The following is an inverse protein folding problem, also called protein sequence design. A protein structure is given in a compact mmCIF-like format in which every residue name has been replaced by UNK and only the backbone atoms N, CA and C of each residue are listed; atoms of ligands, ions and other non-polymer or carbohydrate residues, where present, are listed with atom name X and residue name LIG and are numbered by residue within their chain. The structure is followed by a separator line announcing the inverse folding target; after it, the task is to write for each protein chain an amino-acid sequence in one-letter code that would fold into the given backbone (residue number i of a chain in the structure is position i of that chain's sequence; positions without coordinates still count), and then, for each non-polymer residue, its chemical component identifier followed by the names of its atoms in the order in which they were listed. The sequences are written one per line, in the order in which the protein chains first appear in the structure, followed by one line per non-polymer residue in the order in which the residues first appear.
data_IF_870912788637
#
_entry.id   IF_870912788637
#
_cell.length_a   1.000
_cell.length_b   1.000
_cell.length_c   1.000
_cell.angle_alpha   90.00
_cell.angle_beta   90.00
_cell.angle_gamma   90.00
#
_symmetry.space_group_name_H-M   'P 1'
#
loop_
_entity.id
_entity.type
_entity.pdbx_description
1 polymer ?
#
# COMPACT_ATOMS: atom_id res chain seq x y z
N UNK A 1 -10.89 10.30 26.83
CA UNK A 1 -9.93 10.04 25.75
C UNK A 1 -10.08 9.38 24.40
N UNK A 2 -9.63 10.23 23.48
CA UNK A 2 -10.04 9.87 21.89
C UNK A 2 -9.24 8.92 21.15
N UNK A 3 -10.15 7.62 20.93
CA UNK A 3 -9.66 6.35 20.59
C UNK A 3 -8.92 6.81 19.18
N UNK A 4 -7.23 5.94 19.61
CA UNK A 4 -6.13 6.06 18.49
C UNK A 4 -6.49 5.83 17.27
N UNK A 5 -6.73 6.43 16.60
CA UNK A 5 -6.54 6.14 15.05
C UNK A 5 -5.32 4.44 14.73
N UNK A 6 -5.72 3.68 14.11
CA UNK A 6 -5.13 2.25 13.61
C UNK A 6 -4.80 2.69 11.81
N UNK A 7 -3.29 2.71 11.81
CA UNK A 7 -2.69 2.37 10.06
C UNK A 7 -2.31 1.39 9.89
N UNK A 8 -2.40 1.39 8.89
CA UNK A 8 -1.88 0.23 7.78
C UNK A 8 -0.73 0.34 7.25
N UNK A 9 0.70 0.20 6.94
CA UNK A 9 1.33 0.60 5.83
C UNK A 9 2.38 -0.30 5.31
N UNK A 10 2.06 -0.64 3.79
CA UNK A 10 3.10 -2.14 3.25
C UNK A 10 4.37 -1.71 2.65
N UNK A 11 5.32 -2.54 3.09
CA UNK A 11 6.63 -2.53 2.79
C UNK A 11 7.52 -1.45 3.38
N UNK A 12 6.77 -1.09 4.83
CA UNK A 12 7.09 -0.47 6.43
C UNK A 12 8.53 -0.67 6.98
N UNK A 13 9.05 -2.03 5.97
CA UNK A 13 10.56 -2.03 6.68
C UNK A 13 11.45 -1.63 6.20
N UNK A 14 11.14 -0.81 5.48
CA UNK A 14 12.72 0.20 5.36
C UNK A 14 12.15 1.44 4.12
N UNK A 15 13.27 2.34 3.62
CA UNK A 15 12.71 3.21 2.89
C UNK A 15 11.96 4.13 3.61
N UNK A 16 11.00 4.76 2.39
CA UNK A 16 9.92 5.31 2.69
C UNK A 16 8.83 5.09 3.58
N UNK A 17 8.41 3.40 3.38
CA UNK A 17 7.49 3.06 4.26
C UNK A 17 7.75 3.18 5.89
N UNK A 18 9.02 2.59 6.20
CA UNK A 18 9.99 3.19 7.39
C UNK A 18 9.00 4.13 7.87
N UNK A 19 10.22 5.03 7.49
CA UNK A 19 9.81 6.53 8.08
C UNK A 19 8.12 7.02 7.78
N UNK A 20 7.81 6.48 7.29
CA UNK A 20 6.01 6.83 7.27
C UNK A 20 5.20 5.98 8.43
N UNK A 21 5.59 4.80 8.37
CA UNK A 21 5.51 4.21 9.62
C UNK A 21 5.53 4.74 10.91
N UNK A 22 6.92 5.43 11.18
CA UNK A 22 7.13 5.81 12.42
C UNK A 22 6.56 7.02 12.67
N UNK A 23 6.69 8.20 11.34
CA UNK A 23 5.75 9.32 11.61
C UNK A 23 4.15 9.10 11.98
N UNK A 24 3.59 7.93 11.62
CA UNK A 24 2.16 7.71 12.08
C UNK A 24 2.13 7.42 13.53
N UNK A 25 2.97 6.59 14.02
CA UNK A 25 3.27 6.20 15.17
C UNK A 25 3.67 7.40 15.95
N UNK A 26 4.52 7.83 15.67
CA UNK A 26 4.93 9.52 16.85
C UNK A 26 3.48 10.64 16.23
N UNK A 27 2.89 10.70 15.54
CA UNK A 27 1.55 11.39 15.54
C UNK A 27 0.25 10.51 16.44
N UNK A 28 1.07 9.38 16.96
CA UNK A 28 -0.24 8.79 18.20
C UNK A 28 -0.90 7.30 17.24
N UNK A 29 -0.74 7.69 16.52
CA UNK A 29 -1.09 5.77 15.50
C UNK A 29 -0.76 4.53 16.20
N UNK A 30 -1.49 3.54 15.86
CA UNK A 30 -1.50 2.64 16.30
C UNK A 30 -0.83 2.02 14.92
N UNK A 31 0.23 1.03 14.56
CA UNK A 31 1.02 1.21 13.26
C UNK A 31 1.02 -0.28 13.38
N UNK A 32 0.42 -0.57 11.72
CA UNK A 32 0.92 -2.17 11.23
C UNK A 32 1.56 -2.25 10.35
N UNK A 33 2.96 -2.82 9.91
CA UNK A 33 3.57 -2.62 9.20
C UNK A 33 3.52 -3.83 8.66
N UNK A 34 3.00 -4.05 6.93
CA UNK A 34 3.38 -4.95 6.65
C UNK A 34 4.25 -5.58 6.02
N UNK A 35 5.18 -6.63 5.38
CA UNK A 35 6.12 -7.03 4.63
C UNK A 35 6.45 -8.53 4.54
N UNK A 36 7.07 -8.71 3.43
CA UNK A 36 7.22 -10.55 3.17
C UNK A 36 8.54 -10.87 4.71
N UNK A 37 8.99 -10.22 5.21
CA UNK A 37 10.23 -10.15 6.04
C UNK A 37 9.45 -10.87 7.01
N UNK A 38 10.58 -11.93 7.75
CA UNK A 38 10.27 -12.32 9.04
C UNK A 38 9.91 -11.49 10.14
N UNK A 39 10.99 -10.55 10.02
CA UNK A 39 10.93 -9.52 11.13
C UNK A 39 10.39 -8.27 10.97
N UNK A 40 9.71 -7.55 11.45
CA UNK A 40 9.57 -6.34 11.35
C UNK A 40 10.68 -5.13 11.82
N UNK A 41 10.00 -4.09 11.93
CA UNK A 41 10.67 -2.91 12.96
C UNK A 41 10.23 -2.58 14.54
N UNK A 42 11.45 -2.55 14.82
CA UNK A 42 11.47 -2.28 16.44
C UNK A 42 10.59 -1.06 17.13
N UNK A 43 9.59 -1.40 17.75
CA UNK A 43 8.53 -0.82 17.89
C UNK A 43 7.09 -0.67 17.33
N UNK A 44 7.15 -1.07 16.11
CA UNK A 44 5.84 -1.39 15.24
C UNK A 44 5.45 -2.79 15.60
N UNK A 45 3.81 -3.15 15.24
CA UNK A 45 3.21 -4.18 14.82
C UNK A 45 3.78 -4.39 13.66
N UNK A 46 4.09 -5.11 13.58
CA UNK A 46 4.67 -6.55 12.59
C UNK A 46 3.46 -7.79 12.19
N UNK A 47 3.70 -7.71 10.20
CA UNK A 47 2.36 -8.96 10.01
C UNK A 47 3.00 -9.18 8.60
N UNK A 48 3.64 -10.37 8.84
CA UNK A 48 4.48 -11.19 7.52
C UNK A 48 2.99 -11.07 6.57
N UNK A 49 3.38 -10.38 5.36
CA UNK A 49 2.47 -10.55 4.44
C UNK A 49 3.38 -10.03 2.92
N UNK A 50 2.42 -10.92 1.72
CA UNK A 50 2.75 -10.56 0.42
C UNK A 50 1.58 -10.20 0.07
N UNK A 51 1.87 -8.73 -0.77
CA UNK A 51 0.35 -8.11 -1.11
C UNK A 51 0.31 -8.52 -2.64
N UNK A 52 0.98 -9.52 -3.07
CA UNK A 52 0.97 -10.24 -4.54
C UNK A 52 -0.05 -11.30 -4.49
N UNK A 53 -0.52 -11.81 -3.31
CA UNK A 53 -1.55 -12.86 -2.30
C UNK A 53 -2.71 -12.14 -1.87
N UNK A 54 -3.83 -12.30 -2.25
CA UNK A 54 -4.85 -12.14 -1.59
C UNK A 54 -5.32 -12.22 -0.22
N UNK A 55 -4.68 -14.12 -0.09
CA UNK A 55 -5.02 -14.63 0.78
C UNK A 55 -4.31 -14.00 1.59
N UNK A 56 -3.03 -13.82 1.67
CA UNK A 56 -1.83 -13.31 2.75
C UNK A 56 -2.62 -11.92 3.26
N UNK A 57 -3.15 -11.03 2.70
CA UNK A 57 -3.54 -9.70 2.65
C UNK A 57 -4.65 -9.38 3.61
N UNK A 58 -5.71 -10.64 3.21
CA UNK A 58 -7.09 -11.02 4.29
C UNK A 58 -6.60 -11.16 4.92
N UNK A 59 -5.85 -12.18 5.25
CA UNK A 59 -5.29 -12.51 6.88
C UNK A 59 -4.67 -11.32 7.57
N UNK A 60 -3.78 -10.58 7.49
CA UNK A 60 -3.22 -9.37 8.08
C UNK A 60 -4.15 -7.98 8.20
N UNK A 61 -5.12 -8.50 7.49
CA UNK A 61 -6.32 -7.28 7.24
C UNK A 61 -7.27 -7.78 8.78
N UNK A 62 -7.56 -8.97 8.38
CA UNK A 62 -8.21 -9.29 9.57
C UNK A 62 -8.09 -9.73 10.97
N UNK A 63 -6.63 -10.07 11.16
CA UNK A 63 -6.22 -9.73 12.10
C UNK A 63 -5.53 -8.52 12.64
N UNK A 64 -5.37 -7.36 12.09
CA UNK A 64 -5.65 -6.56 12.69
C UNK A 64 -7.18 -5.73 12.80
N UNK A 65 -8.31 -6.13 12.53
CA UNK A 65 -9.47 -6.01 12.71
C UNK A 65 -9.98 -6.69 14.01
N UNK A 66 -9.12 -8.01 14.09
CA UNK A 66 -9.51 -8.93 15.21
C UNK A 66 -9.35 -8.20 16.61
N UNK A 67 -7.70 -7.43 17.04
CA UNK A 67 -6.79 -7.11 17.79
C UNK A 67 -7.53 -5.15 17.59
N UNK A 68 -7.79 -4.54 17.18
CA UNK A 68 -8.14 -2.91 16.96
C UNK A 68 -10.22 -2.98 16.48
N UNK A 69 -10.61 -3.13 16.17
CA UNK A 69 -11.89 -3.19 15.71
C UNK A 69 -11.71 -2.59 14.75
N UNK A 70 -10.74 -1.70 14.12
CA UNK A 70 -10.50 -0.64 13.39
C UNK A 70 -9.34 -0.86 12.22
N UNK A 71 -9.83 0.23 11.10
CA UNK A 71 -8.74 0.64 10.45
C UNK A 71 -8.81 1.82 9.85
N UNK A 72 -8.33 3.28 10.17
CA UNK A 72 -8.30 4.53 9.67
C UNK A 72 -7.54 4.94 8.85
N UNK A 73 -6.40 4.30 8.07
CA UNK A 73 -5.38 4.60 7.28
C UNK A 73 -4.78 3.28 6.81
N UNK A 74 -4.56 3.44 5.24
CA UNK A 74 -3.80 2.61 4.79
C UNK A 74 -3.05 3.50 3.54
N UNK A 75 -1.56 3.04 3.95
CA UNK A 75 -0.61 3.31 3.07
C UNK A 75 -0.07 2.46 2.27
N UNK A 76 -0.36 2.14 1.12
CA UNK A 76 0.32 1.33 -0.28
C UNK A 76 1.55 1.97 -0.57
N UNK A 77 2.50 1.36 0.04
CA UNK A 77 3.90 2.05 -0.33
C UNK A 77 4.74 0.91 -0.92
N UNK A 78 4.08 -0.60 -1.23
CA UNK A 78 4.90 -1.68 -1.23
C UNK A 78 4.95 -1.28 -2.75
N UNK A 79 6.57 -1.48 -2.86
CA UNK A 79 6.77 -1.40 -4.35
C UNK A 79 8.54 -1.69 -5.02
N UNK A 80 8.82 -1.63 -5.82
CA UNK A 80 10.19 -1.48 -6.37
C UNK A 80 10.15 -1.01 -7.89
N UNK A 81 11.28 -1.01 -8.30
CA UNK A 81 11.85 -0.02 -9.69
C UNK A 81 12.52 -1.32 -10.47
N UNK A 82 12.23 -1.33 -11.92
CA UNK A 82 13.08 -2.02 -12.80
C UNK A 82 13.51 -1.21 -13.73
N UNK A 83 15.26 -1.19 -14.05
CA UNK A 83 16.05 -0.23 -15.13
C UNK A 83 16.29 -1.35 -16.10
N UNK A 84 15.64 -0.56 -17.81
CA UNK A 84 16.52 -1.51 -19.04
C UNK A 84 15.65 -0.96 -19.88
N UNK A 85 15.88 -1.33 -21.00
CA UNK A 85 15.72 -0.81 -22.32
C UNK A 85 14.76 -1.37 -22.52
N UNK A 86 13.28 -1.43 -22.96
CA UNK A 86 12.42 -2.10 -23.28
C UNK A 86 12.59 -3.17 -24.30
N UNK A 87 13.58 -3.13 -25.14
CA UNK A 87 13.73 -4.38 -25.75
C UNK A 87 14.51 -5.41 -24.80
N UNK A 88 15.34 -5.27 -23.99
CA UNK A 88 16.10 -5.97 -23.56
C UNK A 88 15.62 -6.59 -22.01
N UNK A 89 14.36 -5.87 -21.68
CA UNK A 89 13.66 -6.14 -20.05
C UNK A 89 12.48 -7.69 -20.52
N UNK A 90 12.60 -8.76 -19.59
CA UNK A 90 11.30 -9.37 -19.63
C UNK A 90 10.46 -9.05 -19.45
N UNK A 91 9.36 -10.02 -20.17
CA UNK A 91 7.98 -9.41 -19.66
C UNK A 91 7.50 -10.03 -18.49
N UNK A 92 8.21 -11.20 -17.88
CA UNK A 92 8.20 -11.53 -16.45
C UNK A 92 8.48 -10.77 -15.95
N UNK A 93 9.51 -10.26 -15.74
CA UNK A 93 9.69 -8.90 -15.03
C UNK A 93 8.82 -8.18 -14.54
N UNK A 94 8.57 -7.75 -15.69
CA UNK A 94 7.73 -6.46 -16.12
C UNK A 94 5.95 -6.76 -15.58
N UNK A 95 5.53 -8.12 -15.31
CA UNK A 95 4.51 -8.44 -14.90
C UNK A 95 4.94 -8.47 -13.48
N UNK A 96 6.06 -9.36 -12.90
CA UNK A 96 6.68 -8.71 -11.51
C UNK A 96 5.97 -7.62 -10.81
N UNK A 97 6.97 -6.71 -11.37
CA UNK A 97 6.60 -5.23 -11.15
C UNK A 97 5.19 -4.66 -10.83
N UNK A 98 4.43 -5.28 -11.73
CA UNK A 98 3.17 -4.73 -12.14
C UNK A 98 2.06 -5.07 -10.96
N UNK A 99 2.50 -6.68 -10.63
CA UNK A 99 1.79 -7.83 -9.25
C UNK A 99 2.17 -6.97 -7.69
N UNK A 100 3.18 -6.71 -7.98
CA UNK A 100 3.55 -5.54 -6.66
C UNK A 100 3.38 -4.41 -6.93
N UNK A 101 3.58 -3.44 -7.78
CA UNK A 101 3.61 -1.83 -7.59
C UNK A 101 2.00 -2.14 -8.05
N UNK A 102 1.44 -2.37 -8.43
CA UNK A 102 -0.20 -1.98 -9.22
C UNK A 102 -1.26 -3.11 -8.39
N UNK A 103 -1.02 -4.65 -8.96
CA UNK A 103 -2.30 -5.22 -8.42
C UNK A 103 -2.14 -5.65 -6.44
N UNK A 104 -0.77 -5.41 -6.00
CA UNK A 104 -0.51 -5.64 -4.04
C UNK A 104 -1.22 -4.37 -4.35
N UNK A 105 -0.98 -3.13 -4.90
CA UNK A 105 -1.90 -2.56 -4.08
C UNK A 105 -3.74 -2.10 -4.06
N UNK A 106 -4.01 -2.87 -5.32
CA UNK A 106 -5.46 -3.03 -5.59
C UNK A 106 -5.98 -4.51 -4.73
N UNK A 107 -5.16 -5.32 -4.14
CA UNK A 107 -5.75 -6.22 -3.21
C UNK A 107 -5.50 -5.31 -1.68
N UNK A 108 -4.79 -4.61 -1.09
CA UNK A 108 -4.89 -4.19 -0.47
C UNK A 108 -6.34 -3.23 -0.16
N UNK A 109 -6.50 -2.58 -1.16
CA UNK A 109 -7.91 -1.80 -0.96
C UNK A 109 -8.94 -2.68 -1.59
N UNK A 110 -9.45 -3.48 -2.08
CA UNK A 110 -10.11 -4.54 -2.25
C UNK A 110 -11.15 -4.93 -0.38
N UNK A 111 -9.39 -5.13 -0.46
CA UNK A 111 -9.84 -5.57 1.33
C UNK A 111 -10.71 -4.39 2.59
N UNK A 112 -9.41 -3.70 2.35
CA UNK A 112 -9.80 -2.36 3.25
C UNK A 112 -11.21 -1.36 3.28
N UNK A 113 -11.19 -1.12 1.73
CA UNK A 113 -12.22 0.17 1.30
C UNK A 113 -13.69 -0.74 2.14
N UNK A 114 -14.33 -2.34 1.92
CA UNK A 114 -15.30 -2.65 2.74
C UNK A 114 -15.47 -1.58 4.15
N UNK A 115 -14.42 -2.34 4.95
CA UNK A 115 -14.27 -1.56 6.39
C UNK A 115 -14.55 -0.20 6.61
N UNK A 116 -13.56 0.64 5.60
CA UNK A 116 -13.34 2.22 5.79
C UNK A 116 -15.15 2.21 5.58
N UNK A 117 -15.70 1.63 4.38
CA UNK A 117 -16.83 2.20 4.10
C UNK A 117 -18.31 2.04 5.06
N UNK A 118 -18.31 0.82 5.90
CA UNK A 118 -18.82 0.31 7.02
C UNK A 118 -18.96 1.37 7.89
N UNK A 119 -17.42 1.81 8.41
CA UNK A 119 -16.78 2.78 9.22
C UNK A 119 -17.69 4.46 8.71
N UNK A 120 -17.90 4.63 7.55
CA UNK A 120 -18.23 6.14 6.84
C UNK A 120 -17.22 6.78 7.17
N UNK A 121 -15.96 6.37 6.79
CA UNK A 121 -14.19 7.22 7.42
C UNK A 121 -13.31 6.03 6.91
N UNK A 122 -12.46 6.83 6.02
CA UNK A 122 -11.10 6.48 6.25
C UNK A 122 -9.87 7.19 5.16
N UNK A 123 -8.54 7.07 5.51
CA UNK A 123 -7.82 7.40 4.52
C UNK A 123 -6.99 6.73 4.11
N UNK A 124 -7.28 6.74 2.39
CA UNK A 124 -6.36 5.57 1.75
C UNK A 124 -4.99 6.57 0.92
N UNK A 125 -4.19 6.15 1.28
CA UNK A 125 -2.50 6.78 0.42
C UNK A 125 -2.01 5.78 -0.37
N UNK A 126 -1.96 6.24 -1.92
CA UNK A 126 -1.42 5.04 -2.45
C UNK A 126 -0.28 6.01 -3.17
N UNK A 127 1.02 5.18 -3.14
CA UNK A 127 2.29 5.96 -2.98
C UNK A 127 2.40 5.68 -5.00
N UNK A 128 3.01 7.36 -5.95
CA UNK A 128 3.52 6.70 -7.07
C UNK A 128 4.28 7.40 -6.82
N UNK A 129 4.52 8.13 -7.99
CA UNK A 129 6.28 8.57 -8.47
C UNK A 129 6.15 9.60 -9.10
N UNK A 130 7.59 10.84 -8.99
CA UNK A 130 7.26 11.80 -10.43
C UNK A 130 7.17 10.89 -11.63
N UNK A 131 7.98 9.67 -12.01
CA UNK A 131 7.86 9.02 -13.14
C UNK A 131 6.72 8.88 -13.65
N UNK A 132 5.70 8.67 -12.99
CA UNK A 132 4.06 8.82 -13.50
C UNK A 132 3.55 9.76 -14.45
N UNK A 133 3.81 10.94 -14.26
CA UNK A 133 3.45 12.27 -14.98
C UNK A 133 4.86 12.58 -16.01
N UNK A 134 6.00 12.28 -15.46
CA UNK A 134 7.56 12.51 -16.16
C UNK A 134 8.17 11.35 -16.64
N UNK A 135 7.78 9.95 -17.97
CA UNK A 135 8.18 8.94 -17.96
C UNK A 135 9.58 8.95 -18.00
N UNK A 136 10.16 7.94 -16.99
CA UNK A 136 11.91 8.41 -17.61
C UNK A 136 12.32 6.50 -18.32
N UNK A 137 13.32 7.71 -18.92
CA UNK A 137 14.04 6.62 -20.12
C UNK A 137 14.74 5.56 -19.41
N UNK A 138 14.42 4.06 -19.93
CA UNK A 138 14.78 2.85 -19.26
C UNK A 138 14.32 2.59 -18.03
N UNK A 139 12.94 3.36 -17.38
CA UNK A 139 12.47 2.50 -16.72
C UNK A 139 10.73 2.47 -17.08
N UNK A 140 10.69 2.52 -18.27
CA UNK A 140 9.78 2.49 -19.09
C UNK A 140 8.16 1.92 -18.19
N UNK A 141 8.22 0.53 -17.85
CA UNK A 141 7.49 -0.12 -16.99
C UNK A 141 7.37 0.18 -15.53
N UNK A 142 8.08 0.59 -14.68
CA UNK A 142 8.34 1.35 -13.76
C UNK A 142 7.25 2.74 -13.86
N UNK A 143 7.79 3.63 -14.39
CA UNK A 143 6.79 4.77 -14.81
C UNK A 143 5.33 4.38 -15.27
N UNK A 144 4.92 2.95 -16.53
CA UNK A 144 3.62 2.69 -16.36
C UNK A 144 2.72 2.04 -15.49
N UNK A 145 3.48 1.69 -14.48
CA UNK A 145 2.98 1.39 -13.32
C UNK A 145 2.38 2.51 -12.36
N UNK A 146 3.59 3.62 -12.27
CA UNK A 146 3.36 4.74 -11.48
C UNK A 146 2.17 5.09 -12.18
N UNK A 147 1.67 5.31 -13.49
CA UNK A 147 0.77 6.35 -14.35
C UNK A 147 -0.61 5.56 -13.50
N UNK A 148 -0.74 4.30 -13.90
CA UNK A 148 -2.01 3.16 -13.86
C UNK A 148 -2.18 3.64 -12.32
N UNK A 149 -1.15 3.74 -11.16
CA UNK A 149 -1.28 3.92 -9.79
C UNK A 149 -2.53 5.14 -9.85
N UNK A 150 -1.94 6.03 -10.48
CA UNK A 150 -2.78 7.23 -10.66
C UNK A 150 -3.93 7.51 -11.08
N UNK A 151 -4.26 7.28 -12.36
CA UNK A 151 -5.40 6.81 -12.84
C UNK A 151 -6.33 5.96 -12.01
N UNK A 152 -5.61 4.97 -11.66
CA UNK A 152 -6.97 4.13 -10.44
C UNK A 152 -6.63 4.82 -9.24
N UNK A 153 -6.53 5.35 -8.77
CA UNK A 153 -6.47 6.52 -7.36
C UNK A 153 -7.64 7.78 -7.52
N UNK A 154 -7.32 8.28 -8.41
CA UNK A 154 -8.60 9.33 -9.20
C UNK A 154 -9.41 8.90 -9.68
N UNK A 155 -10.02 7.93 -9.87
CA UNK A 155 -11.09 7.22 -10.13
C UNK A 155 -11.64 6.83 -8.92
N UNK A 156 -10.60 5.83 -7.36
CA UNK A 156 -11.00 5.41 -6.72
C UNK A 156 -12.06 6.39 -5.61
N UNK A 157 -11.11 7.44 -5.84
CA UNK A 157 -11.77 8.91 -4.67
C UNK A 157 -13.24 9.20 -4.90
N UNK A 158 -12.81 9.11 -6.45
CA UNK A 158 -14.15 10.01 -6.74
C UNK A 158 -15.57 8.92 -6.35
N UNK A 159 -15.23 7.43 -6.32
CA UNK A 159 -15.90 6.34 -5.78
C UNK A 159 -16.50 6.24 -4.28
N UNK A 160 -15.06 6.71 -3.40
CA UNK A 160 -15.33 6.56 -2.05
C UNK A 160 -15.30 8.48 -1.46
N UNK A 161 -15.85 9.02 -2.23
CA UNK A 161 -15.67 10.29 -1.92
C UNK A 161 -17.59 10.51 -0.67
N UNK A 162 -18.26 9.76 -1.58
CA UNK A 162 -19.64 9.97 -0.70
C UNK A 162 -19.90 8.92 0.28
N UNK A 163 -18.45 8.19 0.85
CA UNK A 163 -18.68 7.18 1.49
C UNK A 163 -17.19 7.77 3.04
N UNK A 164 -16.72 8.96 2.76
CA UNK A 164 -16.08 9.92 3.77
C UNK A 164 -15.20 9.31 3.66
N UNK A 165 -14.33 8.49 2.58
CA UNK A 165 -12.88 8.20 2.34
C UNK A 165 -12.22 8.72 1.04
#
# INVERSE_FOLDING_TARGET
MSEKKVAIVTGGTSGIGRATALALQDAGCVVYELSRRAEGVEGLHHIAADVTKEETVRAAVAEVMAREGRIDILVNNAGFGISGAVEFTDTEDAKALFDVNFFGMVNMNRTVVPIMRAAGRGRIVNLSSVAAPVPIPFQTYYSASKAAINSYTMALANELRPFGI
#
